data_IF_825445206032
#
_entry.id   IF_825445206032
#
_cell.length_a   1.000
_cell.length_b   1.000
_cell.length_c   1.000
_cell.angle_alpha   90.00
_cell.angle_beta   90.00
_cell.angle_gamma   90.00
#
_symmetry.space_group_name_H-M   'P 1'
#
loop_
_entity.id
_entity.type
_entity.pdbx_description
1 polymer ?
#
# COMPACT_ATOMS: atom_id res chain seq x y z
N UNK A 1 -9.51 1.98 -25.66
CA UNK A 1 -8.01 1.04 -24.39
C UNK A 1 -7.16 1.92 -24.97
N UNK A 2 -6.49 2.50 -23.66
CA UNK A 2 -5.88 3.82 -23.57
C UNK A 2 -3.73 3.23 -23.56
N UNK A 3 -4.17 1.56 -23.59
CA UNK A 3 -2.50 1.49 -23.99
C UNK A 3 -1.23 1.84 -23.05
N UNK A 4 -0.35 2.24 -23.72
CA UNK A 4 0.75 2.74 -23.25
C UNK A 4 0.76 4.43 -23.00
N UNK A 5 -0.20 5.06 -23.09
CA UNK A 5 -0.51 6.48 -23.15
C UNK A 5 -0.65 6.72 -21.78
N UNK A 6 -0.95 6.08 -20.85
CA UNK A 6 -1.43 6.45 -19.31
C UNK A 6 -0.73 5.74 -18.25
N UNK A 7 -0.13 6.68 -17.22
CA UNK A 7 1.15 5.73 -16.33
C UNK A 7 -0.15 5.82 -14.73
N UNK A 8 0.31 5.04 -14.57
CA UNK A 8 -0.49 5.16 -12.35
C UNK A 8 0.15 5.84 -11.49
N UNK A 9 -0.06 6.75 -11.23
CA UNK A 9 -0.12 7.34 -9.80
C UNK A 9 -0.19 6.92 -8.42
N UNK A 10 0.33 6.52 -7.29
CA UNK A 10 -0.40 6.40 -5.66
C UNK A 10 -0.55 4.92 -5.52
N UNK A 11 -2.04 4.69 -5.30
CA UNK A 11 -2.26 3.15 -4.56
C UNK A 11 -1.52 3.16 -3.56
N UNK A 12 -0.76 3.60 -2.66
CA UNK A 12 -0.31 3.62 -1.29
C UNK A 12 -1.70 4.12 -0.45
N UNK A 13 -2.16 3.31 0.08
CA UNK A 13 -3.58 3.69 1.34
C UNK A 13 -2.94 4.39 3.14
N UNK A 14 -2.45 5.54 3.10
CA UNK A 14 -2.44 6.04 4.50
C UNK A 14 -3.44 6.20 5.20
N UNK A 15 -4.65 6.14 4.84
CA UNK A 15 -5.67 5.89 5.88
C UNK A 15 -6.33 4.93 6.88
N UNK A 16 -6.05 3.14 5.71
CA UNK A 16 -6.20 2.08 6.70
C UNK A 16 -4.62 1.49 7.11
N UNK A 17 -4.43 1.04 5.31
CA UNK A 17 -2.66 0.33 5.04
C UNK A 17 -1.56 0.69 6.43
N UNK A 18 -1.42 2.16 6.04
CA UNK A 18 -0.34 2.53 6.87
C UNK A 18 -0.16 2.66 8.57
N UNK A 19 -1.19 3.22 8.59
CA UNK A 19 -1.31 3.19 10.20
C UNK A 19 -1.37 1.83 11.00
N UNK A 20 -2.60 0.75 10.34
CA UNK A 20 -2.90 -0.54 10.97
C UNK A 20 -2.18 -1.60 10.56
N UNK A 21 -1.23 -1.29 9.87
CA UNK A 21 -0.71 -2.97 9.45
C UNK A 21 0.67 -2.97 9.92
N UNK A 22 1.21 -4.00 10.17
CA UNK A 22 2.28 -4.43 10.38
C UNK A 22 3.49 -4.63 9.10
N UNK A 23 4.78 -4.27 9.63
CA UNK A 23 5.68 -3.96 8.41
C UNK A 23 5.99 -4.86 7.18
N UNK A 24 5.49 -6.42 7.53
CA UNK A 24 5.69 -7.27 6.69
C UNK A 24 4.25 -7.06 6.23
N UNK A 25 3.26 -6.62 6.54
CA UNK A 25 1.89 -6.50 5.48
C UNK A 25 2.42 -5.57 5.03
N UNK A 26 3.04 -4.38 5.15
CA UNK A 26 2.92 -3.25 4.61
C UNK A 26 4.02 -3.59 3.72
N UNK A 27 5.23 -4.34 3.36
CA UNK A 27 6.17 -4.85 2.41
C UNK A 27 5.28 -5.62 1.61
N UNK A 28 4.14 -6.62 1.82
CA UNK A 28 3.19 -7.24 1.20
C UNK A 28 2.65 -6.65 0.19
N UNK A 29 2.00 -5.33 0.72
CA UNK A 29 0.82 -4.62 0.01
C UNK A 29 1.46 -3.97 -1.03
N UNK A 30 2.65 -3.27 -1.02
CA UNK A 30 4.06 -2.50 -1.97
C UNK A 30 4.37 -3.65 -3.11
N UNK A 31 4.55 -4.57 -2.61
CA UNK A 31 4.75 -5.62 -3.54
C UNK A 31 3.69 -6.14 -4.24
N UNK A 32 2.56 -5.97 -3.91
CA UNK A 32 1.77 -6.63 -4.59
C UNK A 32 0.94 -5.35 -5.59
N UNK A 33 0.77 -3.96 -5.53
CA UNK A 33 0.51 -2.97 -6.00
C UNK A 33 1.53 -3.11 -7.00
N UNK A 34 2.82 -3.12 -7.04
CA UNK A 34 4.31 -2.99 -7.83
C UNK A 34 3.75 -4.09 -9.42
N UNK A 35 3.33 -5.06 -8.66
CA UNK A 35 3.27 -6.34 -9.46
C UNK A 35 1.64 -6.28 -10.18
N UNK A 36 0.61 -5.61 -9.66
CA UNK A 36 -0.27 -5.33 -10.44
C UNK A 36 -0.17 -3.94 -11.39
N UNK A 37 0.21 -2.85 -10.85
CA UNK A 37 -0.03 -1.73 -11.75
C UNK A 37 1.65 -1.44 -12.32
N UNK A 38 2.57 -1.99 -11.99
CA UNK A 38 4.01 -1.95 -12.92
C UNK A 38 4.02 -2.71 -14.00
N UNK A 39 2.94 -3.78 -14.45
CA UNK A 39 3.43 -4.72 -15.64
C UNK A 39 3.60 -3.43 -17.12
N UNK A 40 4.73 -3.57 -17.67
CA UNK A 40 5.01 -3.13 -18.83
C UNK A 40 5.20 -1.26 -18.63
N UNK A 41 5.59 -1.00 -17.13
CA UNK A 41 6.05 0.41 -16.66
C UNK A 41 4.86 0.86 -17.07
N UNK A 42 5.34 2.66 -16.63
CA UNK A 42 4.06 3.74 -16.04
C UNK A 42 3.64 3.41 -14.85
N UNK A 43 4.30 2.88 -13.64
CA UNK A 43 3.41 2.80 -12.84
C UNK A 43 4.68 3.88 -11.78
N UNK A 44 4.50 5.13 -11.21
CA UNK A 44 4.91 5.57 -9.89
C UNK A 44 4.18 5.47 -8.64
N UNK A 45 5.01 4.76 -8.08
CA UNK A 45 4.34 4.07 -6.62
C UNK A 45 4.40 5.03 -5.81
N UNK A 46 3.27 6.19 -5.07
CA UNK A 46 2.74 7.32 -4.10
C UNK A 46 1.81 6.61 -3.36
N UNK A 47 2.10 7.53 -2.31
CA UNK A 47 0.41 7.57 -1.58
C UNK A 47 -0.54 8.05 -1.73
N UNK A 48 -1.47 7.82 -2.07
CA UNK A 48 -2.91 8.09 -2.47
C UNK A 48 -3.27 9.72 -1.77
N UNK A 49 -2.45 10.05 -0.77
CA UNK A 49 -2.40 11.59 -0.16
C UNK A 49 -1.36 11.70 1.06
N UNK A 50 -1.16 12.80 1.21
CA UNK A 50 -0.33 13.10 2.87
C UNK A 50 -0.09 12.24 3.51
N UNK A 51 0.99 12.04 3.85
CA UNK A 51 1.37 10.71 5.32
C UNK A 51 0.97 11.64 6.46
N UNK A 52 0.02 11.42 7.42
CA UNK A 52 -0.38 11.83 8.82
C UNK A 52 0.26 11.58 9.73
N UNK A 53 0.51 11.93 11.06
CA UNK A 53 1.19 11.63 12.24
C UNK A 53 0.81 10.30 13.03
N UNK A 54 -0.38 10.05 12.09
CA UNK A 54 -0.48 8.37 12.68
C UNK A 54 -0.41 7.31 12.25
N UNK A 55 0.45 7.43 11.38
CA UNK A 55 1.52 6.70 10.28
C UNK A 55 3.05 6.28 11.29
N UNK A 56 3.16 4.97 11.61
CA UNK A 56 4.25 4.60 12.27
C UNK A 56 5.44 4.90 11.70
N UNK A 57 6.66 5.51 11.63
CA UNK A 57 8.00 5.29 11.07
C UNK A 57 8.44 4.12 10.42
N UNK A 58 7.62 2.90 10.83
CA UNK A 58 8.44 1.68 10.96
C UNK A 58 7.64 1.51 9.36
N UNK A 59 6.62 1.83 9.01
CA UNK A 59 5.72 1.70 7.96
C UNK A 59 6.12 1.88 6.71
N UNK A 60 6.68 3.80 7.00
CA UNK A 60 7.06 4.24 5.92
C UNK A 60 8.11 3.67 5.95
N UNK A 61 9.43 3.69 6.35
CA UNK A 61 10.74 2.74 6.02
C UNK A 61 10.31 1.49 5.23
N UNK A 62 9.37 0.76 6.09
CA UNK A 62 9.24 -0.35 4.83
C UNK A 62 8.46 -0.25 4.01
N UNK A 63 7.83 0.99 3.57
CA UNK A 63 7.80 1.17 2.06
C UNK A 63 8.10 1.43 1.46
N UNK A 64 9.21 2.58 2.01
CA UNK A 64 10.29 3.08 0.86
C UNK A 64 11.70 1.61 0.21
N UNK A 65 11.80 0.89 1.63
CA UNK A 65 13.05 -0.25 1.57
C UNK A 65 11.81 -0.94 -0.08
N UNK A 66 10.78 -1.66 0.16
CA UNK A 66 10.06 -2.57 -0.63
C UNK A 66 10.23 -1.90 -1.49
N UNK A 67 9.90 -0.63 -1.94
CA UNK A 67 9.82 0.37 -3.39
C UNK A 67 11.33 0.35 -4.30
N UNK A 68 12.29 -0.24 -4.01
CA UNK A 68 13.65 0.24 -4.25
C UNK A 68 13.78 -1.30 -4.36
N UNK A 69 13.43 -2.41 -3.37
CA UNK A 69 13.62 -3.49 -4.01
C UNK A 69 12.71 -4.47 -4.80
N UNK A 70 11.55 -3.94 -4.46
CA UNK A 70 11.02 -4.42 -5.91
C UNK A 70 10.55 -3.73 -7.30
N UNK A 71 10.15 -2.26 -7.04
CA UNK A 71 10.17 -1.01 -8.15
C UNK A 71 11.64 -0.90 -9.08
N UNK A 72 12.27 -1.88 -9.09
CA UNK A 72 13.68 -1.54 -10.14
C UNK A 72 12.94 -1.98 -11.98
N UNK A 73 12.86 -1.24 -12.33
CA UNK A 73 12.83 -1.58 -13.58
C UNK A 73 13.89 -2.05 -14.77
N UNK A 74 13.92 -2.73 -15.38
CA UNK A 74 12.47 -3.63 -16.53
C UNK A 74 12.21 -4.56 -14.63
N UNK A 75 10.82 -4.51 -14.10
CA UNK A 75 10.70 -5.42 -13.24
C UNK A 75 11.16 -6.93 -13.94
N UNK A 76 11.41 -7.27 -12.92
CA UNK A 76 11.37 -8.95 -12.58
C UNK A 76 10.25 -9.90 -12.10
N UNK A 77 9.17 -10.24 -12.82
CA UNK A 77 8.25 -10.78 -11.83
C UNK A 77 8.24 -11.68 -11.55
N UNK A 78 9.64 -12.64 -11.88
CA UNK A 78 9.35 -13.79 -10.94
C UNK A 78 10.72 -13.17 -9.16
N UNK A 79 11.18 -12.05 -9.19
CA UNK A 79 11.42 -11.73 -7.93
C UNK A 79 10.52 -10.84 -7.29
N UNK A 80 9.86 -10.27 -7.45
CA UNK A 80 8.88 -9.67 -6.81
C UNK A 80 7.65 -10.51 -6.31
N UNK A 81 7.36 -10.21 -4.84
CA UNK A 81 6.91 -10.95 -3.54
C UNK A 81 5.42 -11.67 -4.50
N UNK A 82 5.31 -12.48 -4.56
CA UNK A 82 3.80 -13.06 -5.51
C UNK A 82 3.04 -12.94 -4.16
N UNK A 83 1.60 -12.61 -4.85
CA UNK A 83 0.49 -12.58 -3.94
C UNK A 83 0.17 -14.04 -3.45
N UNK A 84 0.89 -14.87 -3.61
CA UNK A 84 0.47 -16.04 -2.82
C UNK A 84 2.14 -16.43 -1.86
N UNK A 85 3.51 -15.74 -1.93
CA UNK A 85 4.13 -15.93 -0.96
C UNK A 85 4.15 -15.40 0.35
N UNK A 86 3.32 -14.72 0.76
CA UNK A 86 2.09 -14.78 1.60
C UNK A 86 0.90 -15.04 1.66
N UNK A 87 0.16 -16.56 2.03
CA UNK A 87 -1.44 -17.02 2.20
C UNK A 87 -1.78 -16.51 3.36
N UNK A 88 -1.82 -15.23 3.33
CA UNK A 88 -2.60 -14.85 4.49
C UNK A 88 -4.00 -15.48 4.38
N UNK A 89 -4.38 -16.59 5.07
CA UNK A 89 -5.74 -16.73 5.14
C UNK A 89 -6.33 -15.89 5.65
N UNK A 90 -7.58 -15.47 4.68
CA UNK A 90 -8.64 -14.35 5.06
C UNK A 90 -8.65 -14.39 6.32
N UNK A 91 -8.07 -12.93 6.86
CA UNK A 91 -8.60 -12.59 8.36
C UNK A 91 -9.91 -13.07 8.09
N UNK A 92 -10.44 -13.91 8.82
CA UNK A 92 -12.06 -13.89 9.08
C UNK A 92 -12.82 -12.49 9.28
N UNK A 93 -13.01 -11.53 8.43
CA UNK A 93 -13.48 -10.87 9.10
C UNK A 93 -13.70 -10.36 10.73
N UNK A 94 -12.12 -9.90 11.01
CA UNK A 94 -12.08 -9.88 12.54
C UNK A 94 -12.74 -8.25 12.73
N UNK A 95 -14.09 -8.10 12.93
CA UNK A 95 -14.90 -7.70 13.49
C UNK A 95 -14.22 -7.85 14.78
N UNK A 96 -13.53 -6.68 15.41
CA UNK A 96 -13.37 -6.22 16.64
C UNK A 96 -12.09 -5.16 16.78
N UNK A 97 -12.41 -4.17 15.81
CA UNK A 97 -11.96 -2.46 16.32
C UNK A 97 -12.71 -2.21 17.86
N UNK A 98 -11.56 -1.85 18.79
CA UNK A 98 -12.69 -0.90 19.85
C UNK A 98 -13.20 0.10 20.03
N UNK A 99 -14.43 -0.17 19.43
CA UNK A 99 -15.54 0.70 19.71
C UNK A 99 -14.80 2.48 20.46
N UNK A 100 -14.34 3.32 19.92
CA UNK A 100 -14.50 4.51 20.57
C UNK A 100 -14.51 5.09 18.75
N UNK A 101 -15.82 5.62 18.49
CA UNK A 101 -16.22 6.48 17.62
C UNK A 101 -16.16 7.57 18.15
N UNK A 102 -14.90 8.67 18.37
CA UNK A 102 -14.84 9.62 18.61
C UNK A 102 -15.47 10.96 17.42
N UNK A 103 -16.95 11.50 18.33
CA UNK A 103 -17.78 12.23 17.17
C UNK A 103 -16.83 13.03 16.76
N UNK A 104 -17.22 13.34 15.53
CA UNK A 104 -17.18 14.15 14.79
C UNK A 104 -17.37 15.43 14.75
N UNK A 105 -16.69 16.33 15.07
CA UNK A 105 -17.25 18.13 15.75
C UNK A 105 -17.92 18.43 14.59
N UNK A 106 -18.58 19.00 14.30
CA UNK A 106 -19.58 19.95 13.42
C UNK A 106 -18.62 20.99 12.77
N UNK A 107 -18.37 21.25 11.61
CA UNK A 107 -18.33 22.59 10.75
C UNK A 107 -18.73 23.36 11.29
N UNK A 108 -17.71 24.39 11.70
CA UNK A 108 -18.69 26.02 12.10
C UNK A 108 -18.38 26.56 10.64
N UNK A 109 -19.71 27.24 10.51
CA UNK A 109 -19.92 28.11 9.66
C UNK A 109 -20.01 29.45 10.03
#
# INVERSE_FOLDING_TARGET
>A
IFGDRICFHGAIDVQQMLPFSTVEEVRYDVAKRIHDLGRGGGYFLSVCHDIGEDVPPENIIATFESAQEYGQYPLSMEEILKPEDLNPEPASLVQDAPTTKKARRPRRG
#
